data_IF_022926625125
#
_entry.id   IF_022926625125
#
_cell.length_a   1.000
_cell.length_b   1.000
_cell.length_c   1.000
_cell.angle_alpha   90.00
_cell.angle_beta   90.00
_cell.angle_gamma   90.00
#
_symmetry.space_group_name_H-M   'P 1'
#
loop_
_entity.id
_entity.type
_entity.pdbx_description
1 polymer ?
#
# COMPACT_ATOMS: atom_id res chain seq x y z
N UNK A 1 -17.36 31.96 27.56
CA UNK A 1 -16.72 31.13 28.06
C UNK A 1 -16.80 30.29 27.08
N UNK A 2 -15.71 30.15 26.78
CA UNK A 2 -14.77 28.92 25.54
C UNK A 2 -14.97 27.49 26.38
N UNK A 3 -15.42 26.70 26.30
CA UNK A 3 -15.17 25.31 26.70
C UNK A 3 -14.19 24.64 25.66
N UNK A 4 -12.78 25.09 27.00
CA UNK A 4 -11.33 24.21 26.35
C UNK A 4 -12.06 22.91 26.72
N UNK A 5 -12.11 22.26 25.44
CA UNK A 5 -11.85 20.69 24.98
C UNK A 5 -10.54 20.22 25.40
N UNK A 6 -11.13 19.19 26.33
CA UNK A 6 -9.64 18.71 26.91
C UNK A 6 -8.92 18.32 25.83
N UNK A 7 -7.39 18.66 25.89
CA UNK A 7 -6.49 17.86 24.87
C UNK A 7 -6.55 16.30 24.58
N UNK A 8 -6.82 15.92 23.43
CA UNK A 8 -6.83 14.53 23.13
C UNK A 8 -5.65 14.14 23.77
N UNK A 9 -5.40 12.65 24.79
CA UNK A 9 -4.40 12.08 25.26
C UNK A 9 -3.95 10.77 23.88
N UNK A 10 -2.93 10.91 23.77
CA UNK A 10 -1.84 9.88 22.85
C UNK A 10 -1.76 8.49 23.55
N UNK A 11 -1.81 7.31 23.20
CA UNK A 11 -1.51 6.30 23.36
C UNK A 11 -1.15 5.31 22.21
N UNK A 12 -0.46 4.16 23.10
CA UNK A 12 -0.36 3.24 21.70
C UNK A 12 -1.75 2.34 21.69
N UNK A 13 -1.94 1.64 20.17
CA UNK A 13 -3.39 1.36 19.74
C UNK A 13 -3.28 -0.30 20.49
N UNK A 14 -4.28 -0.72 20.99
CA UNK A 14 -4.78 -2.21 20.99
C UNK A 14 -5.59 -2.77 20.27
N UNK A 15 -5.52 -4.35 19.95
CA UNK A 15 -6.26 -5.04 19.10
C UNK A 15 -7.41 -4.89 19.55
N UNK A 16 -7.87 -4.49 20.60
CA UNK A 16 -9.50 -3.96 20.58
C UNK A 16 -10.03 -2.67 20.12
N UNK A 17 -9.19 -2.15 19.36
CA UNK A 17 -9.41 -0.81 19.16
C UNK A 17 -9.35 -1.06 17.21
N UNK A 18 -9.03 -1.76 16.65
CA UNK A 18 -9.56 -2.30 15.45
C UNK A 18 -10.54 -2.04 14.68
N UNK A 19 -12.31 -1.88 15.61
CA UNK A 19 -13.65 -1.72 15.57
C UNK A 19 -13.06 0.09 14.78
N UNK A 20 -12.76 0.72 16.06
CA UNK A 20 -12.32 2.05 16.01
C UNK A 20 -11.57 2.31 14.48
N UNK A 21 -10.28 1.84 14.61
CA UNK A 21 -9.37 2.03 12.89
C UNK A 21 -9.88 1.92 12.14
N UNK A 22 -11.25 0.89 11.86
CA UNK A 22 -12.26 0.60 10.69
C UNK A 22 -13.46 1.45 10.72
N UNK A 23 -13.77 2.25 11.82
CA UNK A 23 -14.59 3.54 11.97
C UNK A 23 -13.64 4.53 11.11
N UNK A 24 -12.71 4.69 11.81
CA UNK A 24 -11.77 6.21 11.12
C UNK A 24 -11.55 5.74 9.64
N UNK A 25 -10.82 4.78 8.74
CA UNK A 25 -10.65 4.24 7.76
C UNK A 25 -11.83 4.11 7.04
N UNK A 26 -13.26 4.05 7.15
CA UNK A 26 -14.04 3.74 6.70
C UNK A 26 -14.72 5.22 6.35
N UNK A 27 -14.80 6.47 6.85
CA UNK A 27 -15.25 7.28 7.14
C UNK A 27 -14.00 8.51 6.16
N UNK A 28 -13.12 7.98 6.16
CA UNK A 28 -11.90 8.27 5.28
C UNK A 28 -12.20 7.80 3.59
N UNK A 29 -13.75 7.03 3.58
CA UNK A 29 -13.56 6.21 2.27
C UNK A 29 -12.11 5.48 2.03
N UNK A 30 -11.72 5.33 2.49
CA UNK A 30 -10.15 3.95 2.58
C UNK A 30 -10.87 2.68 2.22
N UNK A 31 -9.95 1.80 2.38
CA UNK A 31 -9.85 0.22 1.65
C UNK A 31 -9.77 -0.70 2.40
N UNK A 32 -9.21 -0.32 3.75
CA UNK A 32 -8.40 -1.14 4.90
C UNK A 32 -10.23 -2.34 5.48
N UNK A 33 -9.93 -3.51 6.11
CA UNK A 33 -10.33 -4.65 6.28
C UNK A 33 -9.82 -4.92 7.99
N UNK A 34 -10.60 -5.94 8.90
CA UNK A 34 -10.19 -5.81 9.99
C UNK A 34 -8.96 -6.64 9.80
N UNK A 35 -8.64 -7.33 8.62
CA UNK A 35 -7.66 -8.48 8.54
C UNK A 35 -6.26 -7.57 8.52
N UNK A 36 -6.44 -6.44 7.33
CA UNK A 36 -5.22 -5.41 7.33
C UNK A 36 -4.59 -4.80 8.79
N UNK A 37 -6.07 -4.07 9.63
CA UNK A 37 -5.42 -3.52 10.82
C UNK A 37 -4.75 -4.67 11.79
N UNK A 38 -5.10 -5.85 12.06
CA UNK A 38 -4.47 -6.88 12.95
C UNK A 38 -3.30 -7.24 12.44
N UNK A 39 -2.91 -7.54 11.45
CA UNK A 39 -1.72 -7.45 10.21
C UNK A 39 -0.54 -6.34 10.95
N UNK A 40 -1.38 -5.27 10.34
CA UNK A 40 -0.80 -4.05 10.89
C UNK A 40 -0.07 -3.93 12.61
N UNK A 41 -0.98 -4.38 13.46
CA UNK A 41 -0.63 -4.31 14.73
C UNK A 41 -0.10 -5.66 15.35
N UNK A 42 -0.38 -6.55 14.40
CA UNK A 42 0.58 -7.78 15.06
C UNK A 42 1.91 -7.80 15.19
N UNK A 43 2.46 -7.09 13.70
CA UNK A 43 3.68 -7.06 12.90
C UNK A 43 4.48 -5.98 13.32
N UNK A 44 3.79 -4.96 13.91
CA UNK A 44 4.62 -3.83 14.80
C UNK A 44 4.12 -3.21 15.88
N UNK A 45 4.36 -4.13 17.13
CA UNK A 45 3.98 -3.96 18.55
C UNK A 45 4.21 -2.20 18.64
N UNK A 46 3.44 -1.83 19.17
CA UNK A 46 3.70 -0.75 19.86
C UNK A 46 3.50 1.00 18.67
N UNK A 47 3.73 0.11 17.81
CA UNK A 47 4.27 1.16 16.49
C UNK A 47 3.02 2.03 16.31
N UNK A 48 1.67 1.71 16.31
CA UNK A 48 0.48 2.36 16.22
C UNK A 48 -0.11 3.19 17.75
N UNK A 49 -0.47 4.21 17.35
CA UNK A 49 -1.09 5.20 18.08
C UNK A 49 -2.74 5.59 17.85
N UNK A 50 -3.31 5.69 19.13
CA UNK A 50 -4.71 6.16 18.51
C UNK A 50 -4.66 7.97 19.65
N UNK A 51 -5.23 8.83 19.35
CA UNK A 51 -6.04 10.11 19.89
C UNK A 51 -7.21 9.80 20.90
N UNK A 52 -7.16 9.89 21.77
CA UNK A 52 -8.57 9.47 22.76
C UNK A 52 -8.83 11.15 22.82
N UNK A 53 -10.12 10.97 23.16
CA UNK A 53 -11.04 12.18 23.56
C UNK A 53 -12.18 12.15 24.19
N UNK A 54 -12.58 12.20 25.92
CA UNK A 54 -13.66 11.57 26.37
C UNK A 54 -14.31 10.19 26.10
N UNK A 55 -13.27 9.28 26.16
CA UNK A 55 -12.84 7.74 25.73
C UNK A 55 -12.91 7.58 24.71
N UNK A 56 -13.78 8.20 23.74
CA UNK A 56 -13.81 8.12 22.40
C UNK A 56 -12.11 7.94 21.64
N UNK A 57 -12.07 7.19 20.57
CA UNK A 57 -10.86 6.88 20.05
C UNK A 57 -11.26 8.44 18.46
N UNK A 58 -10.15 9.45 18.28
CA UNK A 58 -11.00 10.16 17.57
C UNK A 58 -9.78 10.43 16.72
N UNK A 59 -8.75 9.96 16.36
CA UNK A 59 -7.58 9.48 15.27
C UNK A 59 -6.61 8.25 15.60
N UNK A 60 -5.90 7.74 14.76
CA UNK A 60 -5.33 6.87 14.73
C UNK A 60 -3.82 6.88 13.81
N UNK A 61 -2.74 6.43 13.76
CA UNK A 61 -1.65 6.47 13.12
C UNK A 61 -0.35 5.06 13.52
N UNK A 62 0.25 4.83 12.99
CA UNK A 62 1.35 4.16 12.63
C UNK A 62 2.55 4.13 11.72
N UNK A 63 3.41 2.81 12.07
CA UNK A 63 4.24 2.93 10.63
C UNK A 63 4.40 0.86 10.79
N UNK A 64 4.40 0.59 9.45
CA UNK A 64 5.17 -0.56 9.22
C UNK A 64 6.83 -0.31 9.24
N UNK A 65 7.13 -1.32 9.98
CA UNK A 65 8.37 -1.55 10.07
C UNK A 65 9.16 -2.99 9.39
N UNK A 66 10.21 -2.52 8.13
CA UNK A 66 10.80 -3.63 7.66
C UNK A 66 12.50 -3.88 8.08
N UNK A 67 12.54 -4.55 8.83
CA UNK A 67 13.79 -4.63 10.03
C UNK A 67 14.21 -3.32 10.22
N UNK A 68 15.69 -2.74 10.55
CA UNK A 68 16.10 -1.49 10.93
C UNK A 68 16.30 -0.56 9.90
N UNK A 69 16.07 -1.02 8.32
CA UNK A 69 16.01 0.02 7.24
C UNK A 69 15.09 0.81 6.65
N UNK A 70 14.06 0.21 7.10
CA UNK A 70 12.66 1.22 6.18
C UNK A 70 11.79 1.42 7.45
N UNK A 71 11.07 2.00 7.69
CA UNK A 71 9.77 2.43 7.95
C UNK A 71 8.72 3.43 6.94
N UNK A 72 7.13 2.70 7.27
CA UNK A 72 6.38 3.15 6.50
C UNK A 72 5.30 3.85 7.06
N UNK A 73 5.27 4.80 7.28
CA UNK A 73 3.85 5.56 8.03
C UNK A 73 3.00 5.25 7.27
N UNK A 74 2.21 4.96 8.75
CA UNK A 74 0.59 4.66 7.53
C UNK A 74 -0.84 5.15 8.47
N UNK A 75 -2.32 4.82 8.12
CA UNK A 75 -3.08 4.90 8.51
C UNK A 75 -3.11 6.00 9.53
N UNK A 76 -2.55 7.08 9.18
CA UNK A 76 -2.82 8.28 9.64
C UNK A 76 -4.07 9.47 9.65
N UNK A 77 -4.93 9.07 10.71
CA UNK A 77 -6.12 9.74 10.16
C UNK A 77 -7.27 9.95 11.50
N UNK A 78 -7.97 11.41 11.13
CA UNK A 78 -8.70 11.96 12.46
C UNK A 78 -9.93 12.00 11.84
N UNK A 79 -11.01 11.37 13.12
CA UNK A 79 -12.74 12.15 13.11
C UNK A 79 -12.70 13.26 11.99
N UNK A 80 -13.74 13.60 11.12
CA UNK A 80 -13.65 14.33 10.34
C UNK A 80 -14.03 15.79 11.34
N UNK A 81 -14.74 15.25 12.21
CA UNK A 81 -15.00 16.58 13.47
C UNK A 81 -14.47 16.86 14.38
N UNK A 82 -12.95 16.32 14.47
CA UNK A 82 -11.74 16.56 15.17
C UNK A 82 -11.05 17.26 14.29
N UNK A 83 -11.08 17.65 13.06
CA UNK A 83 -9.72 18.10 11.94
C UNK A 83 -10.03 19.44 12.56
N UNK A 84 -8.14 20.19 12.14
CA UNK A 84 -8.39 21.29 12.40
C UNK A 84 -7.47 21.90 13.54
N UNK A 85 -7.32 21.07 14.82
CA UNK A 85 -6.98 20.78 16.15
C UNK A 85 -5.60 20.39 16.29
N UNK A 86 -4.84 20.11 15.37
CA UNK A 86 -3.50 19.84 15.04
C UNK A 86 -3.34 18.32 15.77
N UNK A 87 -4.17 17.15 15.58
CA UNK A 87 -4.70 15.95 15.98
C UNK A 87 -3.16 15.43 15.12
N UNK A 88 -3.57 15.43 13.68
CA UNK A 88 -2.77 14.48 12.80
C UNK A 88 -1.90 14.95 12.84
N UNK A 89 -1.12 15.87 12.97
CA UNK A 89 0.63 16.36 13.46
C UNK A 89 1.08 15.97 14.65
N UNK A 90 0.39 15.74 16.03
CA UNK A 90 0.69 14.98 17.08
C UNK A 90 0.95 13.57 16.57
N UNK A 91 -0.33 13.00 16.38
CA UNK A 91 -0.51 11.78 16.06
C UNK A 91 1.26 10.97 14.78
N UNK A 92 1.15 11.88 14.04
CA UNK A 92 2.69 11.59 13.17
C UNK A 92 3.50 11.97 14.15
N UNK A 93 4.06 12.67 15.10
CA UNK A 93 4.96 13.20 15.94
C UNK A 93 5.01 11.80 17.13
N UNK A 94 4.43 11.34 17.26
CA UNK A 94 4.19 10.44 18.08
C UNK A 94 4.54 8.78 17.78
N UNK A 95 3.76 8.46 16.64
CA UNK A 95 4.73 7.63 15.65
C UNK A 95 5.96 7.57 15.13
N UNK A 96 6.86 8.87 15.09
CA UNK A 96 8.31 9.44 14.63
C UNK A 96 9.04 8.99 15.56
N UNK A 97 8.30 9.21 17.30
CA UNK A 97 9.14 9.36 18.21
C UNK A 97 9.02 7.96 18.27
N UNK A 98 8.60 6.88 17.89
CA UNK A 98 8.25 5.84 18.20
C UNK A 98 9.45 4.87 16.92
N UNK A 99 10.07 5.66 15.96
CA UNK A 99 10.91 5.11 15.00
C UNK A 99 12.37 5.59 14.87
N UNK A 100 12.88 6.28 16.10
CA UNK A 100 14.46 6.67 15.80
C UNK A 100 15.80 5.60 16.30
N UNK A 101 14.96 4.51 15.91
CA UNK A 101 15.74 3.08 15.49
C UNK A 101 15.88 2.97 13.62
N UNK A 102 15.28 3.75 13.26
CA UNK A 102 15.15 3.44 12.03
C UNK A 102 15.88 4.21 10.72
N UNK A 103 16.80 3.46 9.69
CA UNK A 103 17.42 4.65 9.13
C UNK A 103 17.07 5.21 8.02
N UNK A 104 15.61 4.90 7.55
CA UNK A 104 14.51 5.77 6.48
C UNK A 104 13.01 5.55 6.89
N UNK A 105 12.52 6.73 6.75
CA UNK A 105 11.01 6.74 7.09
C UNK A 105 10.54 7.59 5.73
N UNK A 106 9.42 6.66 5.61
CA UNK A 106 8.55 6.64 3.77
C UNK A 106 7.20 6.86 4.21
N UNK A 107 6.63 7.22 3.56
CA UNK A 107 5.09 7.11 3.61
C UNK A 107 4.39 7.90 1.99
N UNK A 108 3.13 7.69 1.50
CA UNK A 108 1.91 7.87 0.67
C UNK A 108 1.33 8.86 1.02
N UNK A 109 1.77 9.98 0.88
CA UNK A 109 0.73 11.45 1.96
C UNK A 109 -0.73 11.09 0.80
N UNK A 110 -1.68 12.12 0.86
CA UNK A 110 -2.71 12.38 -0.04
C UNK A 110 -2.45 13.45 -0.25
N UNK A 111 -3.26 14.55 -0.83
CA UNK A 111 -2.39 16.08 -1.26
C UNK A 111 -2.92 17.00 -0.38
N UNK A 112 -4.26 16.44 0.04
CA UNK A 112 -4.49 17.10 2.13
C UNK A 112 -3.89 17.38 3.06
N UNK A 113 -2.91 15.91 3.21
CA UNK A 113 -1.82 15.64 3.95
C UNK A 113 -0.55 16.12 4.06
N UNK A 114 -0.10 16.19 2.63
CA UNK A 114 1.74 16.81 2.60
C UNK A 114 1.75 17.79 3.16
N UNK A 115 1.42 19.17 3.60
CA UNK A 115 1.86 20.12 4.26
C UNK A 115 2.14 19.35 5.70
N UNK A 116 1.33 18.44 6.43
CA UNK A 116 1.48 17.75 7.80
C UNK A 116 2.89 17.54 7.66
N UNK A 117 2.99 16.62 6.99
CA UNK A 117 4.38 15.74 6.35
C UNK A 117 5.85 17.13 6.24
N UNK A 118 5.31 17.90 5.62
CA UNK A 118 6.38 18.48 4.77
C UNK A 118 6.86 19.48 5.99
N UNK A 119 6.10 19.65 7.12
CA UNK A 119 6.38 20.34 8.56
C UNK A 119 7.25 19.98 9.65
N UNK A 120 7.05 18.19 9.43
CA UNK A 120 7.42 17.46 9.98
C UNK A 120 8.63 16.71 9.53
N UNK A 121 9.47 17.36 8.41
CA UNK A 121 10.86 17.08 7.47
C UNK A 121 10.64 16.10 6.71
N UNK A 122 9.43 15.80 5.92
CA UNK A 122 9.41 14.98 4.91
C UNK A 122 9.56 15.77 3.80
N UNK A 123 10.26 15.23 2.79
CA UNK A 123 10.27 15.45 1.36
C UNK A 123 9.91 15.01 0.33
N UNK A 124 9.13 15.66 -1.07
CA UNK A 124 8.89 14.97 -2.06
C UNK A 124 9.96 14.65 -2.81
N UNK A 125 9.44 12.63 -2.82
CA UNK A 125 10.35 12.00 -3.76
C UNK A 125 9.74 11.68 -5.21
N UNK A 126 8.63 11.40 -5.23
CA UNK A 126 7.83 10.99 -5.95
C UNK A 126 6.40 11.14 -6.31
N UNK A 127 5.87 10.10 -7.21
CA UNK A 127 4.26 10.29 -7.25
C UNK A 127 4.01 9.49 -7.64
N UNK A 128 2.84 8.79 -7.23
CA UNK A 128 1.98 7.35 -7.59
C UNK A 128 0.52 8.16 -8.00
N UNK A 129 -0.33 7.50 -8.73
CA UNK A 129 -1.95 7.35 -9.45
C UNK A 129 -2.64 6.31 -8.83
N UNK A 130 -3.16 6.45 -7.95
CA UNK A 130 -4.13 5.16 -8.09
C UNK A 130 -4.93 5.34 -9.18
N UNK A 131 -5.26 4.16 -9.84
CA UNK A 131 -5.84 3.90 -10.80
C UNK A 131 -6.70 3.05 -10.62
N UNK A 132 -7.93 2.84 -11.22
CA UNK A 132 -9.42 2.04 -10.83
C UNK A 132 -10.12 1.29 -12.35
N UNK A 133 -10.57 -0.18 -12.10
CA UNK A 133 -11.09 -0.65 -13.41
C UNK A 133 -12.47 -1.09 -12.48
N UNK A 134 -13.61 -1.44 -13.28
CA UNK A 134 -14.28 -2.36 -13.07
C UNK A 134 -13.96 -3.62 -13.23
N UNK A 135 -13.80 -4.72 -12.46
CA UNK A 135 -13.75 -6.57 -12.61
C UNK A 135 -14.50 -7.01 -13.92
N UNK A 136 -15.35 -6.07 -14.89
CA UNK A 136 -16.08 -6.65 -15.45
C UNK A 136 -14.55 -8.22 -16.44
N UNK A 137 -15.53 -8.85 -16.88
CA UNK A 137 -14.79 -9.47 -17.83
C UNK A 137 -14.53 -8.72 -19.36
N UNK A 138 -13.17 -8.72 -19.59
CA UNK A 138 -12.94 -7.57 -20.98
C UNK A 138 -13.86 -8.02 -21.57
N UNK A 139 -14.93 -6.57 -22.06
CA UNK A 139 -15.75 -7.21 -23.00
C UNK A 139 -14.53 -6.90 -24.22
N UNK A 140 -15.10 -8.02 -24.90
CA UNK A 140 -14.39 -8.73 -26.52
C UNK A 140 -12.91 -9.65 -25.59
N UNK A 141 -12.95 -10.60 -25.11
CA UNK A 141 -12.08 -11.25 -24.60
C UNK A 141 -12.27 -12.08 -26.00
N UNK A 142 -10.75 -11.91 -26.35
CA UNK A 142 -10.60 -13.03 -28.01
C UNK A 142 -10.35 -14.01 -26.83
N UNK A 143 -11.01 -15.48 -27.38
CA UNK A 143 -10.72 -16.51 -26.96
C UNK A 143 -9.61 -17.10 -27.46
N UNK A 144 -8.44 -16.52 -27.94
CA UNK A 144 -6.90 -16.56 -27.49
C UNK A 144 -6.31 -15.51 -26.47
N UNK A 145 -6.00 -16.71 -25.47
CA UNK A 145 -4.76 -16.12 -24.36
C UNK A 145 -3.69 -15.77 -25.06
N UNK A 146 -2.87 -14.66 -25.19
CA UNK A 146 -1.96 -13.82 -25.51
C UNK A 146 -0.78 -14.89 -25.49
N UNK A 147 -0.02 -14.73 -26.77
CA UNK A 147 0.96 -15.58 -26.39
C UNK A 147 2.15 -15.48 -25.10
N UNK A 148 1.91 -14.30 -24.56
CA UNK A 148 2.73 -14.22 -23.31
C UNK A 148 2.14 -14.35 -22.41
N UNK A 149 0.80 -14.26 -22.33
CA UNK A 149 0.37 -15.12 -20.96
C UNK A 149 0.64 -16.59 -20.36
N UNK A 150 0.52 -17.54 -21.43
CA UNK A 150 1.06 -18.58 -21.09
C UNK A 150 2.23 -19.10 -20.32
N UNK A 151 3.42 -17.65 -20.08
CA UNK A 151 4.15 -17.93 -19.05
C UNK A 151 3.49 -16.99 -17.44
N UNK A 152 2.35 -16.56 -17.47
CA UNK A 152 2.18 -16.55 -16.03
C UNK A 152 1.12 -17.52 -14.93
N UNK A 153 1.76 -17.86 -14.22
CA UNK A 153 0.80 -18.88 -13.42
C UNK A 153 1.28 -18.27 -11.95
N UNK A 154 0.26 -19.01 -11.12
CA UNK A 154 0.34 -19.04 -10.01
C UNK A 154 1.72 -19.50 -9.08
N UNK A 155 2.35 -18.69 -7.83
CA UNK A 155 3.60 -18.97 -7.17
C UNK A 155 3.31 -20.22 -6.81
N UNK A 156 4.29 -20.94 -6.97
CA UNK A 156 4.11 -22.45 -6.10
C UNK A 156 5.27 -22.10 -4.96
N UNK A 157 5.20 -23.18 -3.81
CA UNK A 157 6.17 -23.16 -2.86
C UNK A 157 7.79 -23.01 -2.96
N UNK A 158 8.15 -23.42 -4.61
CA UNK A 158 9.12 -23.52 -4.86
C UNK A 158 9.92 -22.45 -5.32
N UNK A 159 8.60 -21.10 -5.62
CA UNK A 159 8.79 -19.73 -6.48
C UNK A 159 9.01 -19.00 -5.61
N UNK A 160 7.80 -18.67 -4.07
CA UNK A 160 8.11 -17.94 -3.12
C UNK A 160 9.21 -17.26 -2.72
N UNK A 161 9.96 -18.48 -2.20
CA UNK A 161 11.30 -17.65 -1.94
C UNK A 161 12.25 -17.19 -2.90
N UNK A 162 12.42 -17.61 -4.12
CA UNK A 162 12.93 -16.90 -5.37
C UNK A 162 12.13 -15.41 -5.82
N UNK A 163 10.77 -15.38 -5.27
CA UNK A 163 10.05 -14.33 -5.51
C UNK A 163 10.21 -13.10 -4.50
N UNK A 164 10.68 -13.59 -2.92
CA UNK A 164 10.92 -13.16 -1.70
C UNK A 164 12.35 -12.00 -1.79
N UNK A 165 13.37 -12.91 -2.88
CA UNK A 165 14.63 -12.80 -3.05
C UNK A 165 14.47 -11.50 -3.85
N UNK A 166 14.13 -11.78 -5.29
CA UNK A 166 13.65 -10.80 -5.97
C UNK A 166 12.76 -9.49 -5.60
N UNK A 167 11.90 -9.43 -4.66
CA UNK A 167 11.16 -8.42 -4.09
C UNK A 167 12.23 -7.57 -3.23
N UNK A 168 12.99 -8.22 -1.97
CA UNK A 168 14.02 -7.68 -1.34
C UNK A 168 15.01 -6.74 -2.01
N UNK A 169 15.17 -7.31 -3.19
CA UNK A 169 16.22 -6.62 -3.90
C UNK A 169 15.75 -5.28 -4.92
N UNK A 170 14.04 -5.09 -5.19
CA UNK A 170 13.29 -4.12 -5.72
C UNK A 170 12.97 -3.64 -4.51
N UNK A 171 12.03 -3.58 -3.68
CA UNK A 171 11.68 -3.05 -2.78
C UNK A 171 12.61 -2.22 -2.05
N UNK A 172 14.10 -3.15 -1.79
CA UNK A 172 14.97 -2.35 -1.18
C UNK A 172 15.19 -2.91 0.59
N UNK A 173 14.27 -3.45 0.83
CA UNK A 173 14.11 -4.18 2.60
C UNK A 173 13.35 -5.54 2.22
N UNK A 174 13.71 -5.61 3.42
CA UNK A 174 12.46 -6.96 4.02
C UNK A 174 11.15 -7.56 4.58
N UNK A 175 9.90 -7.47 3.57
CA UNK A 175 9.28 -7.62 3.62
C UNK A 175 8.58 -9.20 3.27
N UNK A 176 8.77 -10.34 3.54
CA UNK A 176 8.80 -11.16 2.98
C UNK A 176 7.59 -12.15 4.18
N UNK A 177 7.14 -11.15 5.09
CA UNK A 177 6.40 -11.80 6.17
C UNK A 177 5.08 -11.00 5.50
N UNK A 178 4.87 -9.70 5.03
CA UNK A 178 3.85 -9.12 3.73
C UNK A 178 3.32 -10.24 2.96
N UNK A 179 4.51 -9.82 2.25
CA UNK A 179 4.23 -10.88 0.32
C UNK A 179 3.62 -12.66 1.49
N UNK A 180 4.25 -13.12 2.69
CA UNK A 180 3.63 -14.37 3.13
C UNK A 180 2.01 -14.22 3.29
N UNK A 181 1.95 -13.20 3.93
CA UNK A 181 0.29 -12.62 4.80
C UNK A 181 -0.13 -12.47 2.94
N UNK A 182 -0.12 -11.88 2.38
CA UNK A 182 -0.79 -11.36 0.86
C UNK A 182 -1.06 -12.83 -0.06
N UNK A 183 0.21 -13.94 0.05
CA UNK A 183 -0.42 -14.93 -1.37
C UNK A 183 -1.24 -15.56 -0.14
N UNK A 184 -2.06 -15.47 1.08
CA UNK A 184 -2.85 -16.26 1.74
C UNK A 184 -4.63 -15.85 1.45
N UNK A 185 -4.15 -14.01 1.04
CA UNK A 185 -5.25 -12.98 0.78
C UNK A 185 -5.98 -13.45 -0.81
N UNK A 186 -5.54 -13.64 -1.55
CA UNK A 186 -5.71 -13.78 -3.05
C UNK A 186 -4.44 -14.12 -3.79
N UNK A 187 -5.07 -14.58 -5.70
CA UNK A 187 -3.94 -15.12 -6.28
C UNK A 187 -2.72 -14.15 -6.51
N UNK A 188 -1.73 -15.23 -5.88
CA UNK A 188 -0.43 -14.36 -6.19
C UNK A 188 0.11 -15.30 -7.45
N UNK A 189 0.92 -14.56 -8.38
CA UNK A 189 1.02 -14.94 -9.53
C UNK A 189 2.71 -14.62 -9.77
N UNK A 190 3.32 -15.26 -10.66
CA UNK A 190 5.15 -14.74 -11.31
C UNK A 190 5.15 -15.51 -12.54
N UNK A 191 5.42 -14.54 -13.53
CA UNK A 191 6.21 -14.90 -15.21
C UNK A 191 7.73 -15.33 -15.02
N UNK A 192 7.56 -16.30 -15.61
CA UNK A 192 8.87 -17.19 -15.99
C UNK A 192 9.53 -16.88 -17.61
N UNK A 193 10.97 -17.00 -18.03
CA UNK A 193 11.18 -16.79 -19.19
C UNK A 193 11.50 -18.42 -19.68
N UNK A 194 11.88 -18.13 -21.04
CA UNK A 194 12.00 -19.47 -21.29
C UNK A 194 13.37 -20.20 -20.50
N UNK A 195 14.36 -19.58 -20.04
CA UNK A 195 15.17 -20.50 -18.66
C UNK A 195 14.37 -20.77 -17.52
N UNK A 196 13.40 -20.29 -16.94
CA UNK A 196 12.74 -20.61 -16.36
C UNK A 196 12.95 -19.60 -15.49
N UNK A 197 13.57 -18.75 -15.40
CA UNK A 197 14.04 -17.29 -14.45
C UNK A 197 12.83 -16.62 -14.13
N UNK A 198 12.18 -16.27 -13.02
CA UNK A 198 11.24 -15.87 -12.30
C UNK A 198 11.59 -13.50 -13.01
N UNK A 199 10.99 -13.26 -14.28
CA UNK A 199 11.08 -11.71 -14.63
C UNK A 199 9.85 -11.18 -13.94
N UNK A 200 8.95 -11.31 -13.38
CA UNK A 200 8.08 -10.72 -12.45
C UNK A 200 7.27 -11.32 -11.59
N UNK A 201 6.54 -10.98 -11.13
CA UNK A 201 5.56 -11.09 -10.36
C UNK A 201 4.55 -10.44 -9.58
N UNK A 202 3.23 -10.63 -9.10
CA UNK A 202 2.34 -9.86 -8.69
C UNK A 202 1.29 -10.70 -7.25
N UNK A 203 1.11 -9.55 -6.55
CA UNK A 203 0.31 -10.29 -5.28
C UNK A 203 -0.87 -9.50 -5.37
N UNK A 204 -2.05 -9.63 -4.35
CA UNK A 204 -3.01 -8.50 -4.78
C UNK A 204 -3.83 -8.93 -3.36
N UNK A 205 -4.71 -8.09 -2.18
CA UNK A 205 -5.36 -8.11 -1.15
C UNK A 205 -7.01 -7.98 -1.71
N UNK A 206 -7.67 -8.59 -0.81
CA UNK A 206 -9.11 -8.06 -0.84
C UNK A 206 -9.39 -6.94 0.33
N UNK A 207 -9.87 -5.75 0.01
CA UNK A 207 -10.49 -4.68 0.45
C UNK A 207 -11.62 -4.49 0.55
N UNK A 208 -11.89 -3.81 1.65
CA UNK A 208 -13.70 -3.65 2.24
C UNK A 208 -14.12 -2.69 0.57
N UNK A 209 -13.69 -2.16 0.01
CA UNK A 209 -14.39 -1.42 -1.10
C UNK A 209 -14.06 -2.27 -2.68
N UNK A 210 -12.53 -2.63 -2.78
CA UNK A 210 -12.03 -3.05 -4.06
C UNK A 210 -10.99 -3.77 -3.65
N UNK A 211 -10.53 -4.68 -4.48
CA UNK A 211 -9.42 -5.86 -5.05
C UNK A 211 -8.49 -4.67 -5.29
N UNK A 212 -6.95 -5.11 -4.03
CA UNK A 212 -6.06 -4.32 -4.48
C UNK A 212 -5.42 -5.20 -5.36
N UNK A 213 -4.92 -4.54 -6.58
CA UNK A 213 -3.31 -5.64 -7.27
C UNK A 213 -1.96 -4.88 -7.10
N UNK A 214 -1.08 -5.55 -6.44
CA UNK A 214 0.20 -5.26 -5.68
C UNK A 214 0.90 -5.91 -5.11
N UNK A 215 2.05 -5.89 -5.16
CA UNK A 215 3.03 -4.78 -5.69
C UNK A 215 2.83 -5.94 -6.73
N UNK A 216 3.40 -5.03 -8.08
CA UNK A 216 3.71 -5.50 -9.40
C UNK A 216 4.97 -4.92 -10.10
N UNK A 217 5.93 -5.94 -9.80
CA UNK A 217 7.56 -5.60 -9.58
C UNK A 217 7.42 -6.98 -11.10
N UNK A 218 8.31 -6.01 -12.38
CA UNK A 218 8.56 -6.44 -13.57
C UNK A 218 9.93 -6.14 -13.98
N UNK A 219 9.85 -7.20 -15.09
CA UNK A 219 11.51 -6.58 -15.96
C UNK A 219 11.01 -5.47 -16.99
N UNK A 220 9.81 -5.05 -17.72
CA UNK A 220 9.60 -4.38 -18.58
C UNK A 220 8.02 -4.89 -18.20
N UNK A 221 6.98 -3.46 -19.35
CA UNK A 221 5.78 -2.98 -19.01
C UNK A 221 5.30 -4.19 -19.92
N UNK A 222 5.56 -5.02 -21.03
CA UNK A 222 4.51 -6.55 -21.23
C UNK A 222 4.75 -7.11 -20.23
N UNK A 223 5.49 -7.74 -19.43
CA UNK A 223 5.49 -8.95 -18.06
C UNK A 223 4.57 -7.90 -16.98
N UNK A 224 4.55 -6.73 -16.90
CA UNK A 224 3.65 -5.98 -15.71
C UNK A 224 2.27 -5.89 -16.49
N UNK A 225 1.80 -6.09 -17.61
CA UNK A 225 0.45 -6.17 -18.32
C UNK A 225 0.20 -7.38 -18.27
N UNK A 226 0.87 -8.29 -18.38
CA UNK A 226 0.56 -9.49 -18.67
C UNK A 226 0.32 -10.36 -17.17
N UNK A 227 0.94 -9.97 -16.03
CA UNK A 227 0.81 -10.21 -14.84
C UNK A 227 -0.82 -9.53 -14.45
N UNK A 228 -0.66 -8.10 -14.45
CA UNK A 228 -1.97 -7.63 -14.00
C UNK A 228 -3.37 -7.95 -14.45
N UNK A 229 -3.31 -8.17 -16.42
CA UNK A 229 -4.07 -9.02 -16.94
C UNK A 229 -4.64 -10.47 -16.04
N UNK A 230 -3.42 -11.20 -16.02
CA UNK A 230 -3.84 -12.44 -15.22
C UNK A 230 -4.48 -11.94 -13.98
N UNK A 231 -3.99 -11.46 -13.33
CA UNK A 231 -4.43 -11.25 -11.83
C UNK A 231 -5.95 -10.42 -11.85
N UNK A 232 -6.32 -9.76 -12.95
CA UNK A 232 -7.78 -9.26 -13.17
C UNK A 232 -8.77 -10.69 -13.45
N UNK A 233 -8.07 -11.28 -14.17
CA UNK A 233 -9.04 -12.43 -14.69
C UNK A 233 -9.19 -13.13 -13.31
N UNK A 234 -8.11 -14.24 -12.53
CA UNK A 234 -8.17 -14.82 -12.12
C UNK A 234 -9.15 -14.43 -10.67
N UNK A 235 -9.67 -13.78 -10.45
CA UNK A 235 -10.91 -13.12 -9.74
C UNK A 235 -11.72 -12.03 -10.68
N UNK A 236 -12.74 -12.51 -11.10
CA UNK A 236 -13.67 -11.99 -11.68
C UNK A 236 -14.79 -11.27 -11.03
N UNK A 237 -15.30 -9.50 -11.50
CA UNK A 237 -16.10 -8.97 -11.33
C UNK A 237 -15.23 -8.34 -9.92
N UNK A 238 -16.58 -7.06 -9.45
CA UNK A 238 -16.16 -5.94 -8.34
C UNK A 238 -15.44 -4.94 -9.07
N UNK A 239 -14.59 -4.18 -8.04
CA UNK A 239 -13.66 -2.98 -8.44
C UNK A 239 -12.24 -3.31 -8.31
N UNK A 240 -11.24 -3.36 -9.01
CA UNK A 240 -9.89 -3.66 -8.89
C UNK A 240 -8.84 -1.82 -8.84
N UNK A 241 -8.29 -1.79 -7.83
CA UNK A 241 -7.33 -1.06 -8.30
C UNK A 241 -5.96 -1.06 -7.92
N UNK A 242 -4.74 -0.45 -8.32
CA UNK A 242 -3.52 -0.32 -8.55
C UNK A 242 -3.06 0.93 -8.11
N UNK A 243 -2.17 1.20 -7.43
CA UNK A 243 -0.80 2.53 -7.05
C UNK A 243 0.03 2.19 -7.76
N UNK A 244 0.31 3.15 -9.12
CA UNK A 244 1.17 2.82 -10.09
C UNK A 244 2.31 4.75 -10.06
N UNK A 245 3.62 4.45 -10.51
CA UNK A 245 4.36 5.45 -10.34
C UNK A 245 3.81 6.39 -11.62
N UNK A 246 3.98 7.58 -11.15
CA UNK A 246 2.95 8.62 -11.73
C UNK A 246 4.23 8.74 -13.37
N UNK A 247 5.11 8.90 -12.98
CA UNK A 247 5.91 9.32 -14.40
C UNK A 247 6.43 7.84 -15.02
N UNK A 248 5.50 7.45 -15.42
CA UNK A 248 5.60 6.26 -16.60
C UNK A 248 4.37 6.76 -17.34
N UNK A 249 4.28 7.35 -18.31
CA UNK A 249 3.26 7.68 -19.36
C UNK A 249 3.13 6.79 -20.49
N UNK A 250 4.00 5.55 -20.99
CA UNK A 250 3.61 4.14 -21.45
C UNK A 250 2.65 3.39 -20.41
N UNK A 251 2.98 3.21 -19.27
CA UNK A 251 2.35 2.17 -18.51
C UNK A 251 1.05 2.65 -18.04
N UNK A 252 1.02 3.74 -17.99
CA UNK A 252 -0.79 4.89 -18.03
C UNK A 252 -1.35 4.56 -18.99
N UNK A 253 -0.85 4.70 -20.60
CA UNK A 253 -1.58 4.26 -21.53
C UNK A 253 -2.36 2.55 -21.86
N UNK A 254 -1.35 2.15 -21.41
CA UNK A 254 -1.45 0.40 -21.01
C UNK A 254 -2.67 0.10 -20.36
N UNK A 255 -2.67 0.51 -19.05
CA UNK A 255 -3.92 0.63 -18.38
C UNK A 255 -5.09 1.23 -18.85
N UNK A 256 -4.76 2.29 -18.97
CA UNK A 256 -6.11 3.14 -20.10
C UNK A 256 -6.96 2.16 -20.81
N UNK A 257 -5.93 1.57 -21.55
CA UNK A 257 -6.35 0.51 -22.90
C UNK A 257 -6.98 -0.57 -22.10
N UNK A 258 -6.70 -1.05 -20.69
CA UNK A 258 -6.66 -2.08 -19.74
C UNK A 258 -8.59 -1.75 -19.50
N UNK A 259 -8.61 -0.60 -18.91
CA UNK A 259 -10.44 -0.17 -18.88
C UNK A 259 -9.90 0.68 -17.44
N UNK A 260 -8.68 0.88 -16.99
CA UNK A 260 -8.52 1.76 -15.94
C UNK A 260 -8.75 3.05 -16.03
N UNK A 261 -9.08 3.65 -14.77
CA UNK A 261 -9.27 5.30 -15.22
C UNK A 261 -8.39 5.84 -13.60
N UNK A 262 -7.75 6.73 -13.74
CA UNK A 262 -7.12 8.00 -12.77
C UNK A 262 -8.14 8.27 -11.67
N UNK A 263 -8.30 7.87 -10.43
CA UNK A 263 -9.10 7.80 -8.81
C UNK A 263 -8.57 9.16 -8.43
N UNK A 264 -7.19 9.17 -8.10
CA UNK A 264 -6.33 10.46 -7.49
C UNK A 264 -5.23 9.95 -7.07
N UNK A 265 -3.93 10.95 -6.96
CA UNK A 265 -2.85 10.99 -6.84
C UNK A 265 -2.35 10.71 -5.65
N UNK A 266 -1.21 10.46 -5.28
CA UNK A 266 -0.59 10.35 -4.28
C UNK A 266 1.07 10.93 -4.23
N UNK A 267 1.99 11.46 -3.60
CA UNK A 267 2.53 12.06 -3.17
C UNK A 267 3.51 11.39 -1.99
N UNK A 268 4.48 10.52 -2.47
CA UNK A 268 5.59 9.98 -1.88
C UNK A 268 7.07 10.79 -1.42
N UNK A 269 6.97 10.30 0.00
CA UNK A 269 7.51 11.54 0.68
C UNK A 269 8.72 10.42 2.03
N UNK A 270 10.02 11.36 1.86
CA UNK A 270 10.67 10.11 2.52
C UNK A 270 11.25 11.21 3.83
N UNK A 271 11.50 11.12 4.59
CA UNK A 271 12.56 11.91 6.11
C UNK A 271 14.06 10.89 5.97
N UNK A 272 15.00 11.42 6.42
CA UNK A 272 16.54 11.33 6.20
C UNK A 272 16.78 11.17 5.14
N UNK A 273 16.75 9.76 4.68
CA UNK A 273 17.53 8.92 3.77
C UNK A 273 16.83 9.06 2.48
N UNK A 274 16.89 8.41 1.65
CA UNK A 274 16.93 8.20 0.25
C UNK A 274 16.26 6.54 0.25
N UNK A 275 15.29 6.24 -0.51
CA UNK A 275 14.25 4.78 -0.73
C UNK A 275 15.15 4.39 -0.99
N UNK A 276 15.53 2.86 -0.39
CA UNK A 276 16.44 1.58 -1.04
C UNK A 276 15.74 1.24 -2.24
N UNK A 277 16.29 0.28 -2.86
CA UNK A 277 15.56 -0.34 -3.88
C UNK A 277 15.74 -0.35 -5.27
N UNK A 278 14.89 -0.49 -5.75
CA UNK A 278 14.98 -0.38 -7.66
C UNK A 278 13.45 -0.03 -8.20
N UNK A 279 12.95 1.10 -7.66
CA UNK A 279 11.99 2.00 -8.73
C UNK A 279 11.88 1.80 -9.59
N UNK A 280 12.66 1.75 -10.55
CA UNK A 280 12.31 1.00 -12.01
C UNK A 280 11.97 -0.13 -12.50
N UNK A 281 11.65 -1.23 -11.45
CA UNK A 281 11.16 -2.22 -11.47
C UNK A 281 10.10 -2.70 -10.83
N UNK A 282 9.17 -1.63 -10.63
CA UNK A 282 8.35 -1.37 -9.07
C UNK A 282 7.40 -0.83 -10.36
N UNK A 283 6.32 -1.42 -10.76
CA UNK A 283 5.14 -1.11 -11.54
C UNK A 283 3.92 -0.97 -10.80
N UNK A 284 3.39 -1.54 -9.79
CA UNK A 284 2.57 -0.94 -8.98
C UNK A 284 2.87 -1.02 -7.25
N UNK A 285 2.41 -0.49 -6.01
CA UNK A 285 3.09 -1.03 -4.80
C UNK A 285 1.75 -1.43 -4.27
N UNK A 286 2.44 -2.45 -3.32
CA UNK A 286 0.99 -3.11 -2.63
C UNK A 286 0.12 -1.95 -1.83
N UNK A 287 0.33 -0.88 -1.56
CA UNK A 287 -0.56 -0.09 -1.23
C UNK A 287 0.25 1.19 -0.40
N UNK A 288 -0.62 2.38 -0.34
CA UNK A 288 0.10 3.28 0.56
C UNK A 288 0.07 2.96 1.59
N UNK A 289 -0.16 2.09 2.92
CA UNK A 289 -0.20 1.45 3.93
C UNK A 289 0.95 0.71 3.75
N UNK A 290 1.71 0.15 2.84
CA UNK A 290 2.45 -0.68 2.93
C UNK A 290 3.77 0.02 2.29
N UNK A 291 3.66 1.06 1.36
CA UNK A 291 4.93 1.17 0.50
C UNK A 291 5.19 0.26 -1.27
#
# INVERSE_FOLDING_TARGET
MTSGAEPAALRVMTPDEIPDGLRLSGAAGWNQTGEDWRFLLDRNPGRFVVAVRDGRVIGSGGAVCYGTALAWVCMILVDPNERGHGIGTRIVQGVLDRLTDLSAVGLDATPHGQGVYAGLGFVETGRLLRVEAAASAPHGAPEQRPPDAARVRPIGPRDLDRVLALDQVVFGADRADLLRWAARQAPALCRVDEAGAIVGYCFGRRGSRSRQIGPVTARDAATARALVAAAMHAEPGGRVVLDVPAGRADWLAMLKEMGFAVQRPLIRMFRASRPPGRPPRQWAIFGPEFG
#
